data_IF_035603356804
#
_entry.id   IF_035603356804
#
_cell.length_a   1.000
_cell.length_b   1.000
_cell.length_c   1.000
_cell.angle_alpha   90.00
_cell.angle_beta   90.00
_cell.angle_gamma   90.00
#
_symmetry.space_group_name_H-M   'P 1'
#
loop_
_entity.id
_entity.type
_entity.pdbx_description
1 polymer ?
#
# COMPACT_ATOMS: atom_id res chain seq x y z
N UNK A 1 -8.30 40.47 -2.27
CA UNK A 1 -8.68 39.34 -2.64
C UNK A 1 -7.95 38.20 -2.61
N UNK A 2 -8.48 36.88 -1.73
CA UNK A 2 -7.95 35.99 -1.22
C UNK A 2 -8.36 34.92 -2.41
N UNK A 3 -6.77 34.40 -3.27
CA UNK A 3 -7.51 34.04 -4.47
C UNK A 3 -7.72 32.49 -4.20
N UNK A 4 -8.47 31.51 -4.69
CA UNK A 4 -8.85 30.35 -4.19
C UNK A 4 -7.43 29.13 -4.18
N UNK A 5 -7.45 28.35 -3.14
CA UNK A 5 -6.58 27.32 -2.70
C UNK A 5 -5.71 26.52 -3.84
N UNK A 6 -6.36 26.67 -4.78
CA UNK A 6 -5.95 25.70 -5.99
C UNK A 6 -5.64 26.42 -7.24
N UNK A 7 -5.50 27.94 -7.20
CA UNK A 7 -5.33 28.82 -8.51
C UNK A 7 -3.88 28.75 -8.33
N UNK A 8 -3.92 28.35 -10.01
CA UNK A 8 -2.64 27.85 -10.75
C UNK A 8 -2.82 29.09 -12.12
N UNK A 9 -1.80 29.37 -12.70
CA UNK A 9 -1.33 30.09 -14.02
C UNK A 9 -1.52 29.72 -14.91
N UNK A 10 -2.86 28.95 -15.48
CA UNK A 10 -3.38 27.91 -16.81
C UNK A 10 -3.08 29.19 -17.71
N UNK A 11 -3.58 30.24 -17.92
CA UNK A 11 -3.68 31.82 -18.87
C UNK A 11 -2.15 31.39 -19.51
N UNK A 12 -1.38 31.43 -18.58
CA UNK A 12 0.54 31.59 -18.92
C UNK A 12 0.21 30.32 -20.62
N UNK A 13 -0.30 28.68 -20.36
CA UNK A 13 -0.03 27.56 -21.36
C UNK A 13 -1.53 27.75 -21.99
N UNK A 14 -2.19 28.81 -22.20
CA UNK A 14 -3.17 28.61 -22.93
C UNK A 14 -5.00 27.69 -22.29
N UNK A 15 -4.38 27.63 -21.28
CA UNK A 15 -5.49 26.60 -20.29
C UNK A 15 -6.64 27.42 -19.46
N UNK A 16 -7.55 26.89 -19.22
CA UNK A 16 -8.25 26.88 -18.29
C UNK A 16 -8.19 26.36 -16.84
N UNK A 17 -8.81 26.97 -15.81
CA UNK A 17 -8.17 26.86 -14.18
C UNK A 17 -8.55 25.05 -13.74
N UNK A 18 -10.09 24.78 -14.41
CA UNK A 18 -10.69 23.26 -14.63
C UNK A 18 -9.73 22.74 -15.32
N UNK A 19 -8.85 22.59 -16.13
CA UNK A 19 -7.77 21.75 -16.97
C UNK A 19 -7.10 20.95 -16.23
N UNK A 20 -6.63 21.29 -14.76
CA UNK A 20 -5.89 20.67 -14.08
C UNK A 20 -6.66 19.63 -13.15
N UNK A 21 -8.18 19.77 -12.94
CA UNK A 21 -9.07 18.55 -12.64
C UNK A 21 -9.51 17.57 -13.39
N UNK A 22 -8.89 18.14 -14.61
CA UNK A 22 -9.42 17.37 -16.06
C UNK A 22 -8.33 16.64 -17.14
N UNK A 23 -7.99 17.69 -17.78
CA UNK A 23 -6.87 17.07 -19.03
C UNK A 23 -5.87 17.03 -18.09
N UNK A 24 -5.31 17.25 -16.96
CA UNK A 24 -4.21 17.60 -16.71
C UNK A 24 -4.19 16.49 -15.81
N UNK A 25 -5.28 15.96 -15.13
CA UNK A 25 -5.57 15.06 -14.40
C UNK A 25 -5.55 13.63 -14.78
N UNK A 26 -6.05 13.55 -16.00
CA UNK A 26 -6.61 12.63 -16.43
C UNK A 26 -5.31 11.95 -17.67
N UNK A 27 -4.30 12.84 -18.01
CA UNK A 27 -3.29 12.58 -18.90
C UNK A 27 -2.30 12.58 -18.41
N UNK A 28 -1.92 12.80 -16.47
CA UNK A 28 -0.62 13.72 -16.09
C UNK A 28 -1.27 12.44 -14.63
N UNK A 29 -2.29 12.63 -13.98
CA UNK A 29 -2.38 12.01 -12.76
C UNK A 29 -3.03 10.59 -12.82
N UNK A 30 -3.29 10.08 -13.32
CA UNK A 30 -3.91 8.98 -13.69
C UNK A 30 -2.96 7.61 -13.62
N UNK A 31 -3.63 6.65 -12.88
CA UNK A 31 -2.64 5.18 -12.91
C UNK A 31 -3.54 3.73 -13.09
N UNK A 32 -3.01 3.13 -13.98
CA UNK A 32 -3.69 2.00 -14.19
C UNK A 32 -3.04 0.76 -13.97
N UNK A 33 -4.26 -0.10 -13.17
CA UNK A 33 -3.34 -1.12 -12.35
C UNK A 33 -4.37 -2.46 -13.03
N UNK A 34 -3.83 -3.76 -12.58
CA UNK A 34 -4.80 -4.78 -13.00
C UNK A 34 -5.44 -5.08 -12.28
N UNK A 35 -6.92 -5.02 -12.82
CA UNK A 35 -7.95 -5.59 -11.77
C UNK A 35 -8.29 -6.78 -11.04
N UNK A 36 -7.56 -7.96 -11.49
CA UNK A 36 -7.49 -8.86 -10.91
C UNK A 36 -5.71 -9.63 -11.03
N UNK A 37 -5.16 -10.23 -9.91
CA UNK A 37 -4.39 -11.26 -10.08
C UNK A 37 -4.48 -12.17 -11.09
N UNK A 38 -3.34 -12.73 -11.85
CA UNK A 38 -3.45 -13.63 -12.56
C UNK A 38 -3.96 -14.51 -12.46
N UNK A 39 -4.23 -15.37 -11.46
CA UNK A 39 -5.03 -16.49 -11.39
C UNK A 39 -6.47 -16.50 -11.70
N UNK A 40 -6.92 -15.42 -10.45
CA UNK A 40 -8.47 -14.88 -10.68
C UNK A 40 -8.50 -14.69 -12.65
N UNK A 41 -7.70 -13.62 -13.13
CA UNK A 41 -8.02 -13.51 -14.52
C UNK A 41 -7.81 -15.00 -14.96
N UNK A 42 -7.23 -15.53 -14.97
CA UNK A 42 -6.97 -16.71 -16.33
C UNK A 42 -8.24 -18.11 -15.66
N UNK A 43 -8.34 -17.77 -14.07
CA UNK A 43 -9.93 -18.52 -14.49
C UNK A 43 -11.26 -18.07 -14.77
N UNK A 44 -11.44 -16.95 -15.17
CA UNK A 44 -12.32 -15.68 -16.06
C UNK A 44 -12.28 -16.16 -16.66
N UNK A 45 -11.03 -16.15 -17.77
CA UNK A 45 -10.37 -16.66 -19.42
C UNK A 45 -10.87 -18.00 -19.70
N UNK A 46 -10.56 -19.07 -18.12
CA UNK A 46 -10.78 -20.23 -19.06
C UNK A 46 -12.35 -20.47 -18.97
N UNK A 47 -13.34 -20.03 -18.14
CA UNK A 47 -14.72 -19.93 -18.20
C UNK A 47 -15.32 -19.65 -19.18
N UNK A 48 -15.05 -18.52 -19.66
CA UNK A 48 -15.53 -17.62 -20.68
C UNK A 48 -15.22 -18.90 -22.35
N UNK A 49 -13.54 -19.28 -21.98
CA UNK A 49 -13.96 -19.61 -23.28
C UNK A 49 -14.40 -21.14 -23.46
N UNK A 50 -15.01 -21.65 -22.13
CA UNK A 50 -15.67 -22.87 -22.51
C UNK A 50 -16.95 -22.69 -22.58
N UNK A 51 -17.35 -21.44 -22.48
CA UNK A 51 -19.01 -20.47 -23.00
C UNK A 51 -19.16 -20.05 -24.24
N UNK A 52 -18.08 -19.25 -24.89
CA UNK A 52 -17.95 -18.99 -25.79
C UNK A 52 -17.57 -19.85 -27.20
N UNK A 53 -18.91 -19.55 -28.23
CA UNK A 53 -18.90 -20.37 -29.32
C UNK A 53 -18.02 -19.64 -30.94
N UNK A 54 -17.27 -18.67 -30.56
CA UNK A 54 -17.17 -17.58 -31.63
C UNK A 54 -16.09 -16.73 -30.77
N UNK A 55 -15.19 -15.92 -31.41
CA UNK A 55 -14.14 -14.88 -30.98
C UNK A 55 -14.57 -13.73 -31.10
N UNK A 56 -16.09 -13.46 -31.36
CA UNK A 56 -16.69 -12.34 -31.35
C UNK A 56 -17.47 -12.26 -29.88
N UNK A 57 -18.13 -13.71 -29.55
CA UNK A 57 -18.55 -13.63 -28.41
C UNK A 57 -17.85 -13.77 -27.05
N UNK A 58 -16.60 -14.63 -27.24
CA UNK A 58 -15.46 -14.31 -26.54
C UNK A 58 -15.03 -13.08 -26.42
N UNK A 59 -14.86 -12.26 -27.15
CA UNK A 59 -14.41 -10.78 -27.01
C UNK A 59 -15.89 -9.87 -25.90
N UNK A 60 -17.06 -10.51 -26.48
CA UNK A 60 -18.15 -9.64 -25.43
C UNK A 60 -18.43 -10.27 -24.10
N UNK A 61 -18.11 -11.56 -23.94
CA UNK A 61 -18.13 -11.88 -22.76
C UNK A 61 -17.08 -11.46 -21.58
N UNK A 62 -15.81 -11.59 -22.18
CA UNK A 62 -14.54 -10.72 -21.79
C UNK A 62 -14.79 -9.36 -21.13
N UNK A 63 -15.40 -8.54 -21.61
CA UNK A 63 -15.53 -7.03 -21.61
C UNK A 63 -16.94 -7.06 -20.24
N UNK A 64 -17.68 -7.68 -20.94
CA UNK A 64 -19.00 -7.76 -19.50
C UNK A 64 -18.11 -8.58 -18.09
N UNK A 65 -17.56 -9.55 -18.43
CA UNK A 65 -16.83 -10.14 -17.15
C UNK A 65 -15.92 -8.82 -16.42
N UNK A 66 -15.06 -8.03 -16.98
CA UNK A 66 -14.28 -7.22 -16.89
C UNK A 66 -15.17 -6.28 -15.97
N UNK A 67 -16.37 -5.49 -16.62
CA UNK A 67 -17.60 -4.68 -15.70
C UNK A 67 -17.75 -5.25 -14.89
N UNK A 68 -18.21 -6.38 -14.47
CA UNK A 68 -18.68 -6.83 -13.07
C UNK A 68 -17.97 -7.45 -12.28
N UNK A 69 -16.28 -7.57 -12.63
CA UNK A 69 -14.93 -7.50 -11.49
C UNK A 69 -15.03 -5.94 -10.72
N UNK A 70 -14.89 -5.08 -11.91
CA UNK A 70 -14.92 -3.75 -11.48
C UNK A 70 -15.71 -3.59 -10.47
N UNK A 71 -17.21 -3.54 -10.69
CA UNK A 71 -18.35 -3.41 -10.22
C UNK A 71 -17.79 -3.85 -8.53
N UNK A 72 -17.88 -4.97 -8.56
CA UNK A 72 -18.12 -6.33 -7.22
C UNK A 72 -16.77 -5.73 -6.66
N UNK A 73 -15.31 -5.63 -7.13
CA UNK A 73 -14.52 -5.32 -6.17
C UNK A 73 -14.51 -3.77 -5.54
N UNK A 74 -15.49 -2.66 -6.58
CA UNK A 74 -15.79 -1.33 -5.92
C UNK A 74 -16.60 -1.12 -4.75
N UNK A 75 -17.51 -2.60 -4.68
CA UNK A 75 -18.53 -2.42 -3.82
C UNK A 75 -18.30 -3.37 -2.64
N UNK A 76 -17.16 -4.27 -2.77
CA UNK A 76 -16.94 -5.05 -1.95
C UNK A 76 -15.54 -3.29 -0.99
N UNK A 77 -14.95 -2.89 -1.59
CA UNK A 77 -14.10 -1.75 -0.84
C UNK A 77 -14.66 -0.59 -0.08
N UNK A 78 -15.96 -0.23 -1.02
CA UNK A 78 -17.08 0.97 -0.67
C UNK A 78 -17.35 0.15 1.05
N UNK A 79 -17.77 -0.91 0.65
CA UNK A 79 -18.45 -1.70 1.94
C UNK A 79 -17.36 -2.39 3.28
N UNK A 80 -16.21 -1.79 3.04
CA UNK A 80 -14.83 -2.46 3.91
C UNK A 80 -14.48 -1.18 4.03
N UNK A 81 -14.75 -0.21 3.27
CA UNK A 81 -14.22 1.40 3.88
C UNK A 81 -15.28 2.00 4.99
N UNK A 82 -16.69 1.77 4.74
CA UNK A 82 -17.70 2.20 6.09
C UNK A 82 -17.26 1.31 7.17
N UNK A 83 -17.15 0.28 7.08
CA UNK A 83 -16.89 -0.54 8.65
C UNK A 83 -15.67 0.23 8.98
N UNK A 84 -14.66 0.30 8.25
CA UNK A 84 -13.19 0.91 8.88
C UNK A 84 -13.29 2.29 9.22
N UNK A 85 -13.61 2.96 8.49
CA UNK A 85 -14.49 4.74 8.90
C UNK A 85 -15.03 4.77 10.19
N UNK A 86 -15.99 3.82 10.44
CA UNK A 86 -16.86 3.66 11.72
C UNK A 86 -16.00 3.43 12.57
N UNK A 87 -15.07 2.42 12.91
CA UNK A 87 -14.53 1.70 13.76
C UNK A 87 -13.09 1.37 13.77
N UNK A 88 -12.09 2.77 14.10
CA UNK A 88 -10.86 2.80 14.27
C UNK A 88 -10.06 1.68 14.57
N UNK A 89 -10.61 1.11 15.59
CA UNK A 89 -9.88 -0.05 15.98
C UNK A 89 -9.56 -1.48 15.16
N UNK A 90 -10.11 -1.29 13.60
CA UNK A 90 -10.19 -2.55 13.08
C UNK A 90 -8.65 -2.34 12.16
N UNK A 91 -8.28 -1.24 12.22
CA UNK A 91 -7.06 -0.63 11.37
C UNK A 91 -5.65 -0.22 12.17
N UNK A 92 -5.89 0.14 13.79
CA UNK A 92 -5.10 0.80 14.76
C UNK A 92 -5.90 2.26 14.37
N UNK A 93 -5.78 3.15 15.53
CA UNK A 93 -5.83 4.44 15.45
C UNK A 93 -5.14 5.62 14.85
N UNK A 94 -3.66 4.79 14.84
CA UNK A 94 -2.95 5.78 14.57
C UNK A 94 -2.98 5.95 12.70
N UNK A 95 -2.99 4.90 12.46
CA UNK A 95 -3.30 4.21 10.66
C UNK A 95 -4.66 4.66 10.15
N UNK A 96 -5.58 4.58 11.11
CA UNK A 96 -7.31 5.54 10.46
C UNK A 96 -7.33 6.96 9.66
N UNK A 97 -6.36 7.59 10.08
CA UNK A 97 -6.46 9.07 9.54
C UNK A 97 -6.08 8.79 7.97
N UNK A 98 -4.66 7.86 7.87
CA UNK A 98 -4.29 7.10 6.40
C UNK A 98 -5.46 6.60 5.98
N UNK A 99 -6.29 5.38 6.54
CA UNK A 99 -7.10 4.80 5.71
C UNK A 99 -8.52 5.69 5.39
N UNK A 100 -8.66 6.75 6.29
CA UNK A 100 -9.75 7.66 5.78
C UNK A 100 -9.19 8.74 4.39
N UNK A 101 -8.22 9.41 4.30
CA UNK A 101 -7.30 10.04 3.35
C UNK A 101 -7.34 9.17 1.93
N UNK A 102 -6.88 7.08 2.05
CA UNK A 102 -6.72 6.73 1.30
C UNK A 102 -8.67 6.42 0.51
N UNK A 103 -9.11 6.11 1.71
CA UNK A 103 -11.09 6.00 0.33
C UNK A 103 -11.49 7.20 0.27
N UNK A 104 -11.12 8.47 1.06
CA UNK A 104 -11.47 9.52 0.12
C UNK A 104 -10.62 10.18 -1.43
N UNK A 105 -9.51 9.93 -1.09
CA UNK A 105 -9.05 10.14 -2.52
C UNK A 105 -8.68 9.18 -3.69
N UNK A 106 -8.36 7.98 -3.25
CA UNK A 106 -8.53 6.43 -3.85
C UNK A 106 -7.20 6.67 -4.53
N UNK A 107 -6.05 7.75 -4.10
CA UNK A 107 -4.84 7.88 -4.79
C UNK A 107 -3.89 7.03 -4.57
N UNK A 108 -2.33 6.55 -5.22
CA UNK A 108 -1.71 5.95 -5.42
C UNK A 108 -1.08 6.30 -4.29
N UNK A 109 -0.66 7.73 -4.21
CA UNK A 109 -0.02 8.26 -2.89
C UNK A 109 -0.54 8.32 -1.51
N UNK A 110 -1.74 8.56 -1.71
CA UNK A 110 -2.29 8.25 0.19
C UNK A 110 -2.29 6.49 0.04
N UNK A 111 -2.68 5.67 -1.25
CA UNK A 111 -2.02 4.42 -0.68
C UNK A 111 -0.83 3.98 -0.05
N UNK A 112 0.37 4.43 -0.69
CA UNK A 112 1.41 4.58 -0.25
C UNK A 112 1.76 4.44 1.04
N UNK A 113 1.04 5.79 1.68
CA UNK A 113 0.93 6.68 2.43
C UNK A 113 0.37 5.75 3.81
N UNK A 114 -0.73 5.60 3.67
CA UNK A 114 -1.54 4.37 4.04
C UNK A 114 -0.75 2.97 4.44
N UNK A 115 0.14 2.43 3.83
CA UNK A 115 0.75 1.37 3.93
C UNK A 115 2.20 1.66 4.98
N UNK A 116 2.90 2.99 4.47
CA UNK A 116 3.79 3.33 5.27
C UNK A 116 3.71 3.70 6.47
N UNK A 117 2.01 3.97 6.94
CA UNK A 117 1.93 4.05 8.27
C UNK A 117 1.88 2.90 9.67
N UNK A 118 2.02 1.83 9.06
CA UNK A 118 2.59 0.54 9.61
C UNK A 118 3.86 0.23 9.85
N UNK A 119 4.99 1.04 9.34
CA UNK A 119 6.22 1.04 9.38
C UNK A 119 6.64 2.02 10.91
N UNK A 120 7.61 1.26 11.57
CA UNK A 120 8.37 2.02 12.76
C UNK A 120 8.83 3.39 11.99
N UNK A 121 9.10 4.53 12.98
CA UNK A 121 9.41 5.81 12.28
C UNK A 121 10.55 5.91 11.78
N UNK A 122 11.18 4.48 12.51
CA UNK A 122 12.41 5.00 12.92
C UNK A 122 13.32 4.33 11.35
N UNK A 123 12.34 3.33 10.52
CA UNK A 123 12.70 3.05 9.51
C UNK A 123 12.82 3.48 7.95
N UNK A 124 13.96 3.01 7.49
CA UNK A 124 14.40 3.77 6.12
C UNK A 124 13.50 4.20 5.76
N UNK A 125 12.47 3.83 5.50
CA UNK A 125 10.80 4.25 4.64
C UNK A 125 10.58 5.84 4.83
N UNK A 126 10.94 6.32 6.25
CA UNK A 126 10.64 7.46 6.34
C UNK A 126 11.62 8.66 6.35
N UNK A 127 11.92 9.19 5.53
CA UNK A 127 13.38 9.74 4.95
C UNK A 127 13.68 11.07 6.42
N UNK A 128 12.83 11.29 7.39
CA UNK A 128 13.05 12.00 8.72
C UNK A 128 14.02 11.85 9.27
N UNK A 129 15.54 10.53 8.86
CA UNK A 129 16.28 10.30 9.85
C UNK A 129 17.71 10.25 8.94
N UNK A 130 17.56 10.49 7.36
CA UNK A 130 18.79 10.55 6.53
C UNK A 130 19.42 11.88 6.96
N UNK A 131 19.20 13.10 7.24
CA UNK A 131 19.04 14.52 7.30
C UNK A 131 19.96 14.75 8.82
N UNK A 132 21.28 14.05 8.87
CA UNK A 132 22.34 14.61 9.84
C UNK A 132 23.28 14.00 9.59
N UNK A 133 24.08 13.64 8.98
CA UNK A 133 25.83 13.82 9.13
C UNK A 133 26.11 14.80 8.41
N UNK A 134 26.71 15.82 8.59
CA UNK A 134 27.51 16.95 8.06
C UNK A 134 28.80 16.13 7.56
N UNK A 135 29.31 15.64 6.51
CA UNK A 135 30.42 15.71 6.08
C UNK A 135 31.02 16.93 6.32
N UNK A 136 31.84 16.79 7.21
CA UNK A 136 33.13 18.08 7.36
C UNK A 136 34.20 17.34 7.21
N UNK A 137 34.16 18.05 5.55
CA UNK A 137 35.77 17.75 4.44
C UNK A 137 36.51 18.42 6.03
N UNK A 138 37.78 17.83 6.22
CA UNK A 138 39.04 18.62 6.84
C UNK A 138 39.83 17.53 5.72
N UNK A 139 40.65 18.09 5.29
CA UNK A 139 42.18 17.93 4.57
C UNK A 139 43.45 17.89 6.25
N UNK A 140 43.98 16.87 6.34
CA UNK A 140 45.55 16.76 6.53
C UNK A 140 45.35 16.29 8.03
N UNK A 141 46.03 15.08 8.34
CA UNK A 141 47.52 14.64 9.02
C UNK A 141 47.37 13.67 9.83
N UNK A 142 47.95 12.96 9.64
CA UNK A 142 48.02 11.02 10.44
C UNK A 142 49.84 11.54 10.82
N UNK A 143 50.07 10.95 11.87
CA UNK A 143 49.80 9.87 12.45
C UNK A 143 50.14 10.05 14.12
N UNK A 144 49.83 9.54 15.51
CA UNK A 144 50.66 9.02 15.97
C UNK A 144 49.14 7.83 17.36
N UNK A 145 49.71 6.59 17.72
CA UNK A 145 49.28 5.39 18.26
C UNK A 145 50.04 5.41 19.53
N UNK A 146 49.93 4.88 20.75
CA UNK A 146 48.75 3.84 21.11
C UNK A 146 48.05 3.62 22.00
N UNK A 147 47.20 2.76 23.36
CA UNK A 147 46.53 2.66 24.45
C UNK A 147 46.21 3.45 25.20
N UNK A 148 44.92 3.59 25.49
CA UNK A 148 44.56 2.48 26.83
C UNK A 148 42.84 2.02 26.47
N UNK A 149 42.27 1.33 27.73
CA UNK A 149 41.21 0.08 27.81
C UNK A 149 39.61 1.47 28.00
N UNK A 150 38.58 0.36 27.45
CA UNK A 150 37.43 0.07 28.61
C UNK A 150 36.80 -0.83 28.12
N UNK A 151 36.35 -1.75 28.45
CA UNK A 151 35.48 -3.25 28.35
C UNK A 151 34.50 -3.36 27.82
N UNK A 152 33.75 -4.21 26.96
CA UNK A 152 33.11 -4.98 26.38
C UNK A 152 32.98 -6.28 27.00
N UNK A 153 31.77 -5.66 27.98
CA UNK A 153 30.82 -6.64 29.01
C UNK A 153 30.25 -7.59 27.90
N UNK A 154 30.74 -8.83 27.61
CA UNK A 154 29.48 -9.53 26.31
C UNK A 154 28.92 -10.23 27.86
N UNK A 155 27.43 -9.89 27.09
CA UNK A 155 26.58 -10.54 28.07
C UNK A 155 26.17 -12.01 26.65
N UNK A 156 26.29 -12.72 26.96
CA UNK A 156 25.81 -14.05 26.64
C UNK A 156 24.89 -14.51 27.28
N UNK A 157 23.68 -14.54 26.58
CA UNK A 157 22.20 -15.49 27.09
C UNK A 157 21.96 -16.60 26.42
N UNK A 158 22.05 -17.78 27.07
CA UNK A 158 21.75 -19.05 27.00
C UNK A 158 20.40 -19.30 26.27
N UNK A 159 20.00 -20.38 25.11
CA UNK A 159 18.48 -21.14 25.02
C UNK A 159 18.51 -22.01 25.91
N UNK A 160 17.26 -22.13 26.55
CA UNK A 160 16.58 -23.34 26.04
C UNK A 160 14.68 -23.04 27.00
N UNK A 161 13.96 -23.55 26.03
CA UNK A 161 12.78 -24.43 26.26
C UNK A 161 11.55 -24.24 25.11
N UNK A 162 11.74 -25.57 24.78
CA UNK A 162 10.48 -25.74 24.15
C UNK A 162 9.72 -26.29 25.24
N UNK A 163 8.11 -26.28 24.56
CA UNK A 163 7.39 -27.28 25.31
C UNK A 163 6.63 -27.88 23.74
N UNK A 164 6.55 -29.23 24.14
CA UNK A 164 6.71 -30.01 23.02
C UNK A 164 4.72 -30.19 23.34
N UNK A 165 3.99 -30.10 22.23
CA UNK A 165 2.54 -30.77 22.07
C UNK A 165 2.68 -32.14 20.90
N UNK A 166 2.50 -32.95 21.70
CA UNK A 166 2.39 -34.41 20.88
C UNK A 166 0.85 -34.72 20.57
N UNK A 167 0.46 -35.12 19.32
CA UNK A 167 -0.53 -35.25 18.48
C UNK A 167 -1.37 -37.24 19.23
N UNK A 168 -2.20 -37.11 19.66
CA UNK A 168 -2.88 -38.42 19.67
C UNK A 168 -4.83 -37.99 19.07
N UNK A 169 -5.50 -38.47 18.39
CA UNK A 169 -6.49 -39.37 18.08
C UNK A 169 -7.72 -38.78 19.09
N UNK A 170 -9.06 -38.41 18.57
CA UNK A 170 -10.17 -39.50 18.22
C UNK A 170 -11.05 -39.70 19.25
N UNK A 171 -12.15 -38.95 19.00
CA UNK A 171 -13.67 -39.76 19.37
C UNK A 171 -14.96 -38.79 18.57
N UNK A 172 -15.87 -39.54 17.71
CA UNK A 172 -16.94 -39.32 17.68
C UNK A 172 -17.99 -39.24 18.50
N UNK A 173 -18.71 -38.64 18.42
CA UNK A 173 -20.22 -38.26 18.74
C UNK A 173 -21.17 -37.43 17.57
N UNK A 174 -22.23 -37.78 17.11
CA UNK A 174 -23.50 -38.11 16.73
C UNK A 174 -24.27 -36.96 17.82
N UNK A 175 -24.94 -36.09 16.78
CA UNK A 175 -26.63 -35.49 16.94
C UNK A 175 -27.24 -36.09 17.51
N UNK A 176 -28.42 -35.54 18.11
CA UNK A 176 -29.39 -35.14 17.83
C UNK A 176 -29.73 -33.58 17.35
#
# INVERSE_FOLDING_TARGET
MDDPPWAWPAWKFNMKREDLFTKLHDQYNTYQSPIQDPDAFHHDIFEISQEANSPAEFHHLVTHRRQQRVRELNDTLESASFEIIANPLLVGTLQWQHAVQLFRTNSLDSLVAYFASYLPTDHLWHPLYHVSTPVTSSTGLMPHSPNEACERTTIITTSSDRPSYGLRAGTKRKRP
#
